data_IF_708201174051
#
_entry.id   IF_708201174051
#
_cell.length_a   1.000
_cell.length_b   1.000
_cell.length_c   1.000
_cell.angle_alpha   90.00
_cell.angle_beta   90.00
_cell.angle_gamma   90.00
#
_symmetry.space_group_name_H-M   'P 1'
#
loop_
_entity.id
_entity.type
_entity.pdbx_description
1 polymer ?
#
# COMPACT_ATOMS: atom_id res chain seq x y z
N UNK A 1 22.19 -30.91 -3.78
CA UNK A 1 21.26 -30.38 -4.05
C UNK A 1 21.46 -28.68 -3.87
N UNK A 2 21.87 -27.73 -4.43
CA UNK A 2 21.82 -26.44 -4.47
C UNK A 2 20.04 -25.63 -4.25
N UNK A 3 20.09 -25.79 -3.52
CA UNK A 3 18.57 -24.81 -3.15
C UNK A 3 18.49 -23.29 -4.51
N UNK A 4 17.36 -23.47 -5.18
CA UNK A 4 16.74 -22.77 -6.00
C UNK A 4 17.05 -21.04 -5.49
N UNK A 5 17.86 -20.36 -6.15
CA UNK A 5 17.57 -19.01 -6.04
C UNK A 5 16.00 -18.35 -5.36
N UNK A 6 15.66 -17.31 -4.58
CA UNK A 6 14.62 -17.01 -3.94
C UNK A 6 13.98 -16.14 -5.00
N UNK A 7 12.30 -16.25 -5.15
CA UNK A 7 11.69 -15.25 -6.22
C UNK A 7 11.61 -13.85 -5.04
N UNK A 8 12.00 -12.78 -5.51
CA UNK A 8 11.94 -11.49 -5.04
C UNK A 8 10.73 -10.60 -5.83
N UNK A 9 9.97 -10.27 -4.91
CA UNK A 9 8.94 -8.88 -5.22
C UNK A 9 9.55 -8.23 -4.92
N UNK A 10 9.78 -7.21 -5.61
CA UNK A 10 10.53 -5.30 -6.04
C UNK A 10 9.50 -4.26 -5.89
N UNK A 11 8.35 -4.80 -6.06
CA UNK A 11 7.41 -3.73 -6.30
C UNK A 11 6.24 -4.08 -5.54
N UNK A 12 6.74 -3.60 -3.87
CA UNK A 12 5.27 -4.00 -2.88
C UNK A 12 5.76 -2.85 -2.25
N UNK A 13 4.11 -2.63 -1.48
CA UNK A 13 3.33 -1.27 -0.99
C UNK A 13 3.03 -1.41 0.30
N UNK A 14 3.76 -0.80 1.05
CA UNK A 14 3.53 -1.07 2.91
C UNK A 14 2.22 0.30 2.93
N UNK A 15 1.36 0.31 3.87
CA UNK A 15 0.68 1.39 3.95
C UNK A 15 1.02 1.68 5.91
N UNK A 16 1.02 2.65 6.03
CA UNK A 16 1.54 3.35 7.27
C UNK A 16 0.57 4.41 7.84
N UNK A 17 -0.51 4.21 8.65
CA UNK A 17 -1.48 5.14 8.87
C UNK A 17 -0.83 5.93 10.25
N UNK A 18 0.48 5.58 10.49
CA UNK A 18 0.82 6.35 11.91
C UNK A 18 1.35 7.65 11.51
N UNK A 19 1.97 7.56 10.04
CA UNK A 19 2.88 8.65 9.30
C UNK A 19 1.96 9.35 9.06
N UNK A 20 0.13 9.28 8.56
CA UNK A 20 -0.90 10.59 8.13
C UNK A 20 -1.10 10.51 9.38
N UNK A 21 -0.95 10.17 10.48
CA UNK A 21 -1.46 10.68 11.87
C UNK A 21 -0.56 11.59 12.49
N UNK A 22 0.76 11.50 12.15
CA UNK A 22 1.61 12.30 12.89
C UNK A 22 1.83 13.69 12.00
N UNK A 23 1.09 14.38 10.93
CA UNK A 23 1.11 14.94 10.03
C UNK A 23 -0.29 15.65 9.96
N UNK A 24 -1.33 15.12 10.77
CA UNK A 24 -2.60 15.83 10.73
C UNK A 24 -3.02 17.21 11.31
N UNK A 25 -3.86 17.99 10.94
CA UNK A 25 -3.40 19.59 10.54
C UNK A 25 -2.86 19.86 9.80
N UNK A 26 -1.62 19.48 9.41
CA UNK A 26 -0.19 20.09 8.39
C UNK A 26 -1.22 20.25 7.04
N UNK A 27 -0.68 21.86 6.11
CA UNK A 27 -1.38 21.95 5.14
C UNK A 27 -0.72 21.36 4.05
N UNK A 28 0.17 20.45 4.25
CA UNK A 28 1.24 19.37 2.98
C UNK A 28 0.12 18.46 3.20
N UNK A 29 -0.48 17.84 4.30
CA UNK A 29 -1.57 16.37 4.20
C UNK A 29 -2.53 16.73 3.45
N UNK A 30 -2.98 18.09 3.34
CA UNK A 30 -4.06 18.41 2.66
C UNK A 30 -3.34 18.89 1.18
N UNK A 31 -2.55 18.95 1.22
CA UNK A 31 -2.22 19.86 -0.22
C UNK A 31 -1.77 18.35 -1.20
N UNK A 32 -1.47 17.02 -0.48
CA UNK A 32 -1.35 16.08 -0.56
C UNK A 32 -2.38 15.16 -1.21
N UNK A 33 -3.42 15.02 -0.72
CA UNK A 33 -4.62 14.72 -0.99
C UNK A 33 -5.36 15.22 -1.73
N UNK A 34 -5.52 16.56 -2.07
CA UNK A 34 -6.03 17.48 -2.95
C UNK A 34 -5.29 16.92 -4.74
N UNK A 35 -4.27 16.84 -4.52
CA UNK A 35 -3.09 16.30 -5.96
C UNK A 35 -2.98 15.25 -6.34
N UNK A 36 -3.37 13.85 -5.16
CA UNK A 36 -3.34 12.46 -5.62
C UNK A 36 -5.35 12.76 -6.03
N UNK A 37 -6.30 13.15 -5.34
CA UNK A 37 -7.34 13.43 -5.95
C UNK A 37 -7.14 13.66 -7.19
N UNK A 38 -6.63 14.81 -7.85
CA UNK A 38 -6.52 15.54 -9.28
C UNK A 38 -6.01 14.52 -10.20
N UNK A 39 -4.83 13.89 -9.94
CA UNK A 39 -3.95 12.87 -10.35
C UNK A 39 -4.97 11.84 -11.07
N UNK A 40 -5.73 11.20 -10.00
CA UNK A 40 -6.72 9.84 -10.62
C UNK A 40 -7.91 10.38 -11.28
N UNK A 41 -8.55 11.68 -10.44
CA UNK A 41 -9.32 11.67 -11.16
C UNK A 41 -11.09 11.05 -10.61
N UNK A 42 -12.25 11.40 -10.61
CA UNK A 42 -13.53 10.82 -10.08
C UNK A 42 -13.38 9.76 -10.56
N UNK A 43 -14.02 9.00 -11.98
CA UNK A 43 -13.71 7.87 -12.10
C UNK A 43 -13.15 7.16 -11.88
N UNK A 44 -11.73 7.17 -11.89
CA UNK A 44 -10.76 6.15 -11.96
C UNK A 44 -10.82 5.95 -10.26
N UNK A 45 -10.97 7.06 -9.24
CA UNK A 45 -11.36 6.70 -7.74
C UNK A 45 -12.65 6.10 -7.30
N UNK A 46 -13.84 6.55 -7.95
CA UNK A 46 -14.79 5.45 -7.85
C UNK A 46 -14.76 3.86 -8.20
N UNK A 47 -13.51 3.41 -8.87
CA UNK A 47 -13.39 2.17 -9.32
C UNK A 47 -12.20 2.15 -8.63
N UNK A 48 -11.07 2.43 -7.85
CA UNK A 48 -9.99 1.59 -7.22
C UNK A 48 -10.18 2.07 -5.69
N UNK A 49 -10.64 3.19 -5.73
CA UNK A 49 -10.67 3.46 -4.69
C UNK A 49 -11.75 2.40 -3.18
N UNK A 50 -12.75 1.43 -4.01
CA UNK A 50 -13.47 0.41 -3.52
C UNK A 50 -12.07 -0.48 -2.71
N UNK A 51 -11.29 -1.02 -3.94
CA UNK A 51 -10.08 -2.19 -4.49
C UNK A 51 -8.73 -1.90 -3.38
N UNK A 52 -8.50 -0.64 -3.58
CA UNK A 52 -7.28 0.11 -2.19
C UNK A 52 -8.28 -0.22 -0.63
N UNK A 53 -9.65 0.26 -0.37
CA UNK A 53 -9.77 -0.58 0.98
C UNK A 53 -10.05 -1.79 1.08
N UNK A 54 -10.15 -2.49 0.41
CA UNK A 54 -10.18 -3.99 0.60
C UNK A 54 -9.25 -4.88 0.44
N UNK A 55 -8.02 -4.07 0.23
CA UNK A 55 -6.85 -4.67 0.32
C UNK A 55 -6.01 -3.93 1.51
N UNK A 56 -6.28 -2.75 1.87
CA UNK A 56 -5.38 -1.89 2.67
C UNK A 56 -5.12 -3.06 4.44
N UNK A 57 -5.86 -3.84 4.37
CA UNK A 57 -5.39 -4.68 6.07
C UNK A 57 -3.95 -5.47 5.48
N UNK A 58 -3.68 -5.67 4.52
CA UNK A 58 -3.22 -6.90 3.77
C UNK A 58 -1.75 -6.30 3.59
N UNK A 59 -2.24 -4.94 3.47
CA UNK A 59 -0.39 -4.08 3.78
C UNK A 59 -0.41 -3.42 4.58
N UNK A 60 -0.78 -3.36 5.96
CA UNK A 60 -0.92 -2.83 6.80
C UNK A 60 -0.29 -4.08 7.99
N UNK A 61 -1.01 -5.34 8.18
CA UNK A 61 -0.87 -6.61 8.55
C UNK A 61 0.35 -7.34 8.12
N UNK A 62 1.59 -7.74 8.73
CA UNK A 62 2.58 -8.21 8.70
C UNK A 62 1.97 -10.14 8.38
N UNK A 63 1.31 -10.17 9.53
CA UNK A 63 1.04 -12.11 9.47
C UNK A 63 0.22 -12.04 7.79
N UNK A 64 -1.00 -11.11 8.10
CA UNK A 64 -2.02 -11.25 6.34
C UNK A 64 -0.88 -11.21 5.23
N UNK A 65 0.14 -10.43 5.07
CA UNK A 65 1.16 -10.12 4.27
C UNK A 65 2.07 -11.59 4.01
N UNK A 66 2.67 -11.82 5.35
CA UNK A 66 3.24 -13.47 5.20
C UNK A 66 2.64 -14.63 3.95
N UNK A 67 1.21 -14.77 4.89
CA UNK A 67 0.58 -15.61 4.54
C UNK A 67 0.17 -15.50 3.23
N UNK A 68 -0.25 -14.33 2.79
CA UNK A 68 -0.07 -14.29 1.10
C UNK A 68 0.96 -14.88 0.15
N UNK A 69 2.44 -14.29 0.67
CA UNK A 69 3.70 -14.48 0.27
C UNK A 69 3.83 -15.81 -0.12
N UNK A 70 3.69 -16.77 1.19
CA UNK A 70 3.47 -17.85 1.24
C UNK A 70 2.41 -19.05 -0.23
N UNK A 71 1.26 -17.98 0.02
CA UNK A 71 0.34 -18.65 -1.26
C UNK A 71 0.60 -18.13 -2.61
N UNK A 72 1.94 -17.22 -2.93
CA UNK A 72 2.12 -16.49 -3.95
C UNK A 72 3.68 -17.18 -4.47
N UNK A 73 4.02 -18.31 -3.06
CA UNK A 73 4.96 -18.60 -3.88
C UNK A 73 6.64 -17.40 -3.69
N UNK A 74 6.09 -16.40 -2.62
CA UNK A 74 7.32 -15.14 -2.76
C UNK A 74 8.26 -15.16 -1.81
N UNK A 75 9.26 -15.33 -2.04
CA UNK A 75 10.09 -15.88 -0.93
C UNK A 75 10.33 -14.31 -0.07
N UNK A 76 10.89 -13.21 -0.88
CA UNK A 76 11.60 -11.69 -0.43
C UNK A 76 10.40 -10.96 -0.98
N UNK A 77 9.91 -10.27 -0.23
CA UNK A 77 9.42 -8.87 -0.55
C UNK A 77 10.21 -7.65 0.21
N UNK A 78 10.45 -6.53 -1.19
CA UNK A 78 10.97 -5.41 -1.09
C UNK A 78 9.94 -4.07 -0.70
N UNK A 79 9.47 -3.66 0.34
CA UNK A 79 8.26 -2.97 0.91
C UNK A 79 8.79 -1.59 0.43
N UNK A 80 7.94 -0.52 0.11
CA UNK A 80 8.17 1.10 -0.05
C UNK A 80 6.79 2.03 0.70
N UNK A 81 6.80 2.89 1.13
CA UNK A 81 5.16 3.36 1.71
C UNK A 81 4.87 3.94 0.12
N UNK A 82 3.14 3.71 0.77
CA UNK A 82 2.61 3.62 -0.35
C UNK A 82 2.14 5.60 -0.46
N UNK A 83 1.86 5.96 -1.09
CA UNK A 83 0.72 7.13 -1.22
C UNK A 83 -0.61 7.50 -1.06
N UNK A 84 -1.25 6.62 -1.13
CA UNK A 84 -2.47 5.85 -1.57
C UNK A 84 -3.04 6.38 0.25
N UNK A 85 -4.32 7.12 -0.32
CA UNK A 85 -4.77 7.20 1.14
C UNK A 85 -5.20 6.60 2.11
N UNK A 86 -4.43 6.28 3.45
CA UNK A 86 -5.11 5.61 4.48
C UNK A 86 -6.63 4.89 4.91
N UNK A 87 -7.16 6.47 5.05
CA UNK A 87 -8.66 6.49 5.38
C UNK A 87 -9.59 7.37 4.10
N UNK A 88 -10.56 6.66 3.71
CA UNK A 88 -11.88 7.78 3.30
C UNK A 88 -13.26 7.24 3.82
#
# INVERSE_FOLDING_TARGET
MTPSPPTVDVHAHVLLPEIEAMVEGAPGLAEARSLDARRNGPAALAVSGPMVRERAPRMIDTVARLALMDAQGVDVQLVSPTTGPTRR
#
